data_IF_502553074762
#
_entry.id   IF_502553074762
#
_cell.length_a   1.000
_cell.length_b   1.000
_cell.length_c   1.000
_cell.angle_alpha   90.00
_cell.angle_beta   90.00
_cell.angle_gamma   90.00
#
_symmetry.space_group_name_H-M   'P 1'
#
loop_
_entity.id
_entity.type
_entity.pdbx_description
1 polymer ?
#
# COMPACT_ATOMS: atom_id res chain seq x y z
N UNK A 1 5.87 -10.71 4.48
CA UNK A 1 6.25 -11.64 5.22
C UNK A 1 6.95 -11.59 6.39
N UNK A 2 8.28 -11.26 6.70
CA UNK A 2 8.62 -11.67 8.08
C UNK A 2 8.36 -11.12 8.96
N UNK A 3 8.07 -9.87 8.98
CA UNK A 3 7.42 -8.99 10.27
C UNK A 3 5.94 -9.46 10.34
N UNK A 4 5.25 -9.89 9.08
CA UNK A 4 3.83 -10.54 9.48
C UNK A 4 3.60 -11.88 10.08
N UNK A 5 4.91 -12.69 9.87
CA UNK A 5 4.72 -14.24 10.18
C UNK A 5 5.06 -13.76 11.84
N UNK A 6 5.94 -12.53 12.16
CA UNK A 6 6.74 -12.65 13.69
C UNK A 6 5.14 -12.34 14.22
N UNK A 7 4.79 -10.85 14.29
CA UNK A 7 3.56 -10.66 14.59
C UNK A 7 2.83 -11.44 14.64
N UNK A 8 2.24 -12.59 13.97
CA UNK A 8 1.30 -13.42 13.60
C UNK A 8 1.77 -14.53 14.68
N UNK A 9 2.76 -14.81 15.29
CA UNK A 9 3.56 -16.07 15.98
C UNK A 9 3.36 -15.64 17.88
N UNK A 10 3.09 -13.74 17.84
CA UNK A 10 3.02 -13.51 19.02
C UNK A 10 1.02 -12.87 19.25
N UNK A 11 -0.07 -13.59 17.88
CA UNK A 11 -1.49 -13.10 18.48
C UNK A 11 -1.53 -11.36 17.55
N UNK A 12 -0.43 -10.95 16.72
CA UNK A 12 -0.77 -9.88 16.45
C UNK A 12 -1.18 -10.27 14.83
N UNK A 13 -1.66 -9.13 14.11
CA UNK A 13 -1.77 -8.86 12.79
C UNK A 13 -1.50 -7.67 12.19
N UNK A 14 -0.90 -8.02 10.78
CA UNK A 14 -0.08 -6.85 10.13
C UNK A 14 -1.08 -6.02 8.79
N UNK A 15 -2.09 -5.40 8.85
CA UNK A 15 -2.23 -4.34 7.56
C UNK A 15 -1.71 -3.83 6.89
N UNK A 16 -0.81 -4.47 5.56
CA UNK A 16 -0.53 -4.22 4.55
C UNK A 16 -1.20 -3.48 3.43
N UNK A 17 -0.75 -2.06 3.32
CA UNK A 17 -1.21 -1.23 2.78
C UNK A 17 -0.38 -0.75 1.86
N UNK A 18 0.39 -0.67 0.42
CA UNK A 18 1.09 -0.17 -0.41
C UNK A 18 0.08 0.97 -1.51
N UNK A 19 1.41 2.18 -1.58
CA UNK A 19 1.04 2.80 -2.68
C UNK A 19 1.64 2.55 -4.12
N UNK A 20 2.55 1.58 -3.93
CA UNK A 20 3.27 0.90 -5.28
C UNK A 20 2.44 0.12 -5.66
N UNK A 21 2.81 0.11 -7.26
CA UNK A 21 2.20 -0.64 -8.21
C UNK A 21 2.82 -2.36 -8.68
N UNK A 22 4.13 -2.44 -8.34
CA UNK A 22 4.95 -3.38 -8.40
C UNK A 22 4.66 -4.58 -7.51
N UNK A 23 5.18 -5.60 -7.65
CA UNK A 23 4.59 -6.73 -7.15
C UNK A 23 5.87 -7.51 -6.33
N UNK A 24 6.65 -6.64 -5.70
CA UNK A 24 7.67 -6.38 -4.90
C UNK A 24 7.16 -7.15 -2.84
N UNK A 25 6.20 -6.96 -2.62
CA UNK A 25 5.72 -7.26 -1.24
C UNK A 25 5.32 -8.77 -1.45
N UNK A 26 4.37 -9.18 -2.72
CA UNK A 26 4.54 -10.65 -3.09
C UNK A 26 5.36 -11.23 -3.09
N UNK A 27 6.17 -11.17 -4.02
CA UNK A 27 7.52 -11.63 -4.16
C UNK A 27 8.53 -11.88 -3.18
N UNK A 28 8.52 -11.07 -1.86
CA UNK A 28 8.85 -10.92 -1.02
C UNK A 28 8.07 -12.35 0.25
N UNK A 29 6.86 -12.40 -0.07
CA UNK A 29 6.30 -13.42 0.31
C UNK A 29 5.07 -13.19 0.88
N UNK A 30 4.93 -11.72 0.84
CA UNK A 30 3.65 -11.52 1.82
C UNK A 30 2.19 -12.03 0.95
N UNK A 31 0.93 -12.14 1.65
CA UNK A 31 0.31 -12.88 1.03
C UNK A 31 -1.04 -12.24 0.62
N UNK A 32 -1.21 -11.00 2.05
CA UNK A 32 -2.42 -9.86 1.79
C UNK A 32 -2.17 -8.98 1.83
N UNK A 33 -1.70 -7.79 0.57
CA UNK A 33 -1.22 -6.68 0.24
C UNK A 33 -2.53 -6.14 0.06
N UNK A 34 -2.63 -4.82 0.05
CA UNK A 34 -3.79 -3.80 -0.36
C UNK A 34 -3.23 -3.06 -0.96
N UNK A 35 -3.22 -2.64 -2.12
CA UNK A 35 -3.09 -1.82 -3.51
C UNK A 35 -3.89 -0.76 -4.04
N UNK A 36 -3.76 0.04 -2.77
CA UNK A 36 -4.48 1.49 -2.87
C UNK A 36 -4.52 1.94 -4.18
N UNK A 37 -3.61 1.74 -5.14
CA UNK A 37 -2.84 2.43 -6.12
C UNK A 37 -3.30 1.65 -7.57
N UNK A 38 -3.69 0.54 -6.94
CA UNK A 38 -3.80 -0.59 -8.40
C UNK A 38 -2.13 -1.50 -8.43
N UNK A 39 -2.59 -2.45 -9.72
CA UNK A 39 -1.40 -3.43 -9.88
C UNK A 39 -0.60 -3.42 -11.07
N UNK A 40 0.43 -2.96 -11.29
CA UNK A 40 0.91 -2.96 -12.84
C UNK A 40 0.79 -4.20 -13.61
N UNK A 41 1.08 -5.44 -13.15
CA UNK A 41 0.65 -6.24 -13.69
C UNK A 41 -0.94 -6.83 -13.89
N UNK A 42 -1.72 -5.67 -14.01
CA UNK A 42 -3.10 -5.84 -14.09
C UNK A 42 -3.67 -5.47 -14.87
N UNK A 43 -4.84 -5.68 -15.60
CA UNK A 43 -5.28 -4.64 -16.76
C UNK A 43 -6.88 -4.09 -15.94
N UNK A 44 -7.52 -3.25 -16.33
CA UNK A 44 -9.05 -3.20 -15.54
C UNK A 44 -9.91 -2.90 -17.00
N UNK A 45 -11.51 -3.26 -17.44
CA UNK A 45 -11.65 -2.98 -18.03
C UNK A 45 -12.53 -1.96 -17.64
N UNK A 46 -13.07 -0.61 -18.80
CA UNK A 46 -14.13 0.57 -18.64
C UNK A 46 -15.46 0.35 -18.47
N UNK A 47 -15.68 -0.80 -19.54
CA UNK A 47 -16.82 -1.46 -19.67
C UNK A 47 -17.51 -1.75 -18.49
N UNK A 48 -17.23 -2.96 -18.20
CA UNK A 48 -17.26 -3.95 -16.90
C UNK A 48 -17.07 -3.61 -15.73
N UNK A 49 -16.10 -3.40 -15.09
CA UNK A 49 -15.61 -2.39 -14.25
C UNK A 49 -14.39 -3.69 -13.31
N UNK A 50 -13.97 -5.24 -14.15
CA UNK A 50 -13.65 -6.09 -14.10
C UNK A 50 -12.20 -5.84 -14.18
N UNK A 51 -10.76 -6.43 -13.52
CA UNK A 51 -9.63 -6.55 -13.37
C UNK A 51 -9.38 -7.87 -13.47
N UNK A 52 -7.75 -7.93 -14.63
CA UNK A 52 -7.71 -9.23 -15.41
C UNK A 52 -6.30 -9.33 -14.73
N UNK A 53 -4.97 -10.14 -15.61
CA UNK A 53 -3.92 -10.56 -15.58
C UNK A 53 -3.36 -9.82 -16.34
N UNK A 54 -2.80 -8.82 -16.17
CA UNK A 54 -1.93 -8.32 -18.02
C UNK A 54 -0.52 -8.39 -17.91
N UNK A 55 0.52 -9.43 -17.51
CA UNK A 55 2.56 -9.00 -17.31
C UNK A 55 2.45 -8.28 -17.94
N UNK A 56 2.14 -8.39 -19.62
CA UNK A 56 2.77 -8.54 -20.76
C UNK A 56 1.87 -6.96 -21.76
N UNK A 57 2.22 -6.46 -22.73
CA UNK A 57 1.77 -5.30 -23.59
C UNK A 57 -0.17 -5.43 -23.02
N UNK A 58 -0.95 -4.21 -22.98
CA UNK A 58 -2.20 -3.76 -23.34
C UNK A 58 -2.07 -3.05 -24.57
N UNK A 59 -2.51 -3.27 -25.57
CA UNK A 59 -3.14 -2.51 -26.93
C UNK A 59 -4.62 -2.51 -26.89
N UNK A 60 -5.16 -1.05 -27.34
CA UNK A 60 -6.17 -0.76 -27.98
C UNK A 60 -7.61 -1.54 -28.40
N UNK A 61 -6.66 -2.53 -29.54
CA UNK A 61 -7.39 -3.39 -29.99
C UNK A 61 -7.82 -4.69 -29.43
N UNK A 62 -7.19 -4.66 -27.90
CA UNK A 62 -7.61 -5.90 -27.03
C UNK A 62 -9.16 -5.45 -26.83
N UNK A 63 -9.76 -6.94 -27.18
CA UNK A 63 -10.84 -7.48 -25.90
C UNK A 63 -10.88 -7.43 -24.84
N UNK A 64 -11.70 -7.08 -23.84
CA UNK A 64 -11.73 -7.56 -22.63
C UNK A 64 -11.92 -8.56 -22.21
N UNK A 65 -11.40 -9.70 -21.57
CA UNK A 65 -11.23 -11.30 -21.21
C UNK A 65 -12.47 -11.90 -20.70
N UNK A 66 -13.04 -10.51 -19.85
CA UNK A 66 -14.52 -10.42 -18.84
C UNK A 66 -15.32 -10.46 -19.64
N UNK A 67 -15.23 -9.48 -20.77
CA UNK A 67 -17.17 -9.10 -21.18
C UNK A 67 -16.66 -9.07 -22.33
N UNK A 68 -15.69 -9.39 -23.33
CA UNK A 68 -15.53 -9.11 -24.99
C UNK A 68 -15.48 -7.82 -25.05
N UNK A 69 -15.68 -6.48 -24.71
CA UNK A 69 -15.58 -4.98 -24.99
C UNK A 69 -14.51 -4.71 -25.40
N UNK A 70 -14.15 -4.26 -26.94
CA UNK A 70 -12.66 -3.71 -27.43
C UNK A 70 -12.58 -2.24 -27.21
N UNK A 71 -11.27 -1.56 -26.93
CA UNK A 71 -11.05 -0.67 -26.83
C UNK A 71 -11.57 -0.15 -24.88
N UNK A 72 -11.59 -0.87 -24.23
CA UNK A 72 -11.93 -0.53 -22.68
C UNK A 72 -10.74 -0.90 -22.01
N UNK A 73 -9.80 -1.96 -22.08
CA UNK A 73 -8.92 -2.03 -21.40
C UNK A 73 -7.97 -1.11 -20.76
N UNK A 74 -7.85 -0.72 -19.72
CA UNK A 74 -6.16 -0.23 -19.21
C UNK A 74 -5.70 -0.13 -17.91
N UNK A 75 -4.37 -0.13 -18.16
CA UNK A 75 -3.45 -0.67 -17.11
C UNK A 75 -4.51 -0.71 -15.67
N UNK A 76 -4.74 -1.30 -14.59
CA UNK A 76 -5.43 -1.26 -13.19
C UNK A 76 -4.23 -0.46 -12.84
N UNK A 77 -4.00 0.76 -12.59
CA UNK A 77 -3.58 1.43 -12.01
C UNK A 77 -4.02 2.90 -11.62
N UNK A 78 -4.18 3.23 -10.56
CA UNK A 78 -4.96 4.72 -9.92
C UNK A 78 -4.11 5.96 -10.63
N UNK A 79 -4.87 6.94 -11.50
CA UNK A 79 -3.91 8.00 -11.92
C UNK A 79 -3.95 9.18 -10.50
N UNK A 80 -3.60 10.09 -10.94
CA UNK A 80 -4.00 11.22 -10.52
C UNK A 80 -4.88 12.25 -10.66
N UNK A 81 -6.06 12.42 -10.26
CA UNK A 81 -7.72 12.60 -10.15
C UNK A 81 -8.67 11.22 -9.90
N UNK A 82 -8.27 10.57 -10.17
CA UNK A 82 -9.04 8.52 -9.34
C UNK A 82 -9.09 8.58 -7.84
N UNK A 83 -9.94 8.06 -8.00
CA UNK A 83 -10.85 7.55 -6.75
C UNK A 83 -9.55 6.29 -6.57
N UNK A 84 -8.51 6.41 -5.26
CA UNK A 84 -7.75 4.93 -5.17
C UNK A 84 -9.01 3.75 -4.54
N UNK A 85 -8.33 3.04 -4.47
CA UNK A 85 -9.01 1.70 -4.36
C UNK A 85 -8.61 1.25 -2.69
N UNK A 86 -10.05 0.70 -1.92
CA UNK A 86 -10.04 -0.13 -1.00
C UNK A 86 -10.02 0.78 0.40
N UNK A 87 -10.32 1.90 0.08
CA UNK A 87 -10.34 3.42 1.23
C UNK A 87 -11.33 2.73 2.18
N UNK A 88 -12.60 2.12 2.03
CA UNK A 88 -12.80 1.50 3.01
C UNK A 88 -12.24 0.75 4.15
N UNK A 89 -11.73 -0.46 3.56
CA UNK A 89 -10.92 -1.59 4.19
C UNK A 89 -9.73 -0.60 4.77
N UNK A 90 -9.37 0.19 4.50
CA UNK A 90 -8.08 1.19 4.76
C UNK A 90 -8.62 1.75 6.47
N UNK A 91 -9.47 2.61 5.91
CA UNK A 91 -10.05 3.09 7.17
C UNK A 91 -10.68 2.01 8.51
N UNK A 92 -10.91 0.96 7.64
CA UNK A 92 -11.40 0.45 8.91
C UNK A 92 -10.41 -0.49 9.94
N UNK A 93 -9.02 -0.75 8.69
CA UNK A 93 -8.03 -1.33 9.81
C UNK A 93 -7.38 -0.41 10.00
N UNK A 94 -7.17 0.91 9.54
CA UNK A 94 -6.64 2.04 10.65
C UNK A 94 -7.15 2.46 11.77
N UNK A 95 -8.72 2.37 12.00
CA UNK A 95 -9.76 2.94 13.14
C UNK A 95 -9.37 1.39 14.16
N UNK A 96 -8.98 0.26 14.17
CA UNK A 96 -8.34 -0.73 14.47
C UNK A 96 -7.15 -0.68 15.03
N UNK A 97 -6.25 -0.34 14.68
CA UNK A 97 -4.71 -0.16 14.63
C UNK A 97 -4.51 0.30 15.52
N UNK A 98 -3.11 -0.34 16.16
CA UNK A 98 -2.26 -0.12 17.52
C UNK A 98 -1.02 0.74 17.57
N UNK A 99 -1.09 1.06 16.12
CA UNK A 99 0.26 1.29 15.70
C UNK A 99 0.34 1.48 13.93
N UNK A 100 0.45 2.61 14.03
CA UNK A 100 0.45 2.96 12.00
C UNK A 100 2.22 3.42 11.57
N UNK A 101 2.72 2.88 10.73
CA UNK A 101 4.19 2.66 10.21
C UNK A 101 3.87 2.73 8.82
N UNK A 102 4.13 4.36 8.28
CA UNK A 102 4.78 4.84 6.84
C UNK A 102 6.01 4.80 6.52
N UNK A 103 6.35 3.67 5.58
CA UNK A 103 7.97 3.47 4.87
C UNK A 103 8.17 4.16 3.55
N UNK A 104 8.84 4.46 3.30
CA UNK A 104 9.28 4.98 2.04
C UNK A 104 8.50 5.87 1.47
N UNK A 105 7.79 6.51 1.79
CA UNK A 105 6.41 7.64 1.64
C UNK A 105 7.29 9.48 1.06
N UNK A 106 6.75 10.29 0.30
CA UNK A 106 7.33 11.61 0.47
C UNK A 106 5.93 12.28 1.86
N UNK A 107 5.04 11.80 1.56
CA UNK A 107 3.81 12.87 2.31
C UNK A 107 3.31 13.87 1.63
N UNK A 108 3.42 13.69 -0.36
CA UNK A 108 2.61 14.43 -0.97
C UNK A 108 1.33 14.29 -1.21
N UNK A 109 1.53 12.43 -1.22
CA UNK A 109 0.15 12.10 -1.89
C UNK A 109 -1.11 12.07 -1.66
N UNK A 110 -2.06 12.42 -1.58
CA UNK A 110 -3.64 12.12 -0.95
C UNK A 110 -4.35 11.35 -1.98
N UNK A 111 -4.76 10.55 -1.12
CA UNK A 111 -5.18 10.30 0.63
C UNK A 111 -4.58 9.75 1.38
N UNK A 112 -3.54 8.86 1.02
CA UNK A 112 -2.42 8.18 1.62
C UNK A 112 -1.47 8.93 2.76
N UNK A 113 -0.87 10.27 2.45
CA UNK A 113 -0.46 11.15 2.81
C UNK A 113 -0.67 11.56 4.14
N UNK A 114 -2.36 11.50 4.42
CA UNK A 114 -3.36 11.89 5.87
C UNK A 114 -3.59 10.72 6.47
N UNK A 115 -2.92 10.02 6.43
CA UNK A 115 -3.44 8.54 7.00
C UNK A 115 -2.35 8.71 8.71
N UNK A 116 -1.49 9.43 8.21
CA UNK A 116 -0.74 9.43 9.78
C UNK A 116 -1.54 10.75 10.42
N UNK A 117 -1.86 11.64 9.88
CA UNK A 117 -2.80 12.64 10.61
C UNK A 117 -4.24 12.18 11.27
N UNK A 118 -4.44 10.93 10.78
CA UNK A 118 -5.56 10.20 11.14
C UNK A 118 -5.29 9.44 12.03
N UNK A 119 -4.37 8.51 12.26
CA UNK A 119 -4.08 7.40 13.63
C UNK A 119 -3.46 8.95 14.61
N UNK A 120 -2.99 9.87 14.29
CA UNK A 120 -2.54 10.30 15.69
C UNK A 120 -3.84 10.90 16.25
N UNK A 121 -4.87 11.50 15.70
CA UNK A 121 -6.21 12.61 15.92
C UNK A 121 -7.05 11.13 16.94
N UNK A 122 -6.57 9.29 16.24
CA UNK A 122 -7.31 8.41 17.07
C UNK A 122 -6.50 7.95 18.58
N UNK A 123 -4.79 8.85 18.73
CA UNK A 123 -4.29 8.29 19.52
C UNK A 123 -3.58 7.23 19.80
N UNK A 124 -3.39 6.93 17.83
CA UNK A 124 -2.68 5.55 17.18
C UNK A 124 -1.29 6.22 17.95
N UNK A 125 -0.05 5.78 18.11
CA UNK A 125 1.21 6.15 17.60
C UNK A 125 1.53 5.93 16.05
N UNK A 126 2.37 6.93 15.96
CA UNK A 126 2.71 6.81 14.48
C UNK A 126 4.17 6.68 14.33
N UNK A 127 4.68 5.87 13.40
CA UNK A 127 6.16 5.79 13.09
C UNK A 127 6.40 5.97 11.64
N UNK A 128 6.95 6.75 11.46
CA UNK A 128 8.07 6.93 10.22
C UNK A 128 9.32 6.21 9.93
N UNK A 129 9.41 5.39 8.60
CA UNK A 129 10.83 4.53 8.35
C UNK A 129 11.28 5.10 6.66
N UNK A 130 12.26 6.12 6.62
CA UNK A 130 12.67 6.86 5.45
C UNK A 130 14.09 7.12 5.15
N UNK A 131 14.10 7.16 3.62
CA UNK A 131 15.65 7.54 3.69
C UNK A 131 15.61 9.07 3.62
N UNK A 132 14.89 9.92 3.82
CA UNK A 132 14.81 11.48 3.87
C UNK A 132 13.26 11.58 4.64
N UNK A 133 13.42 12.88 5.64
CA UNK A 133 12.01 13.29 5.83
C UNK A 133 10.89 13.46 4.94
N UNK A 134 9.92 13.17 5.04
CA UNK A 134 8.74 13.66 4.33
C UNK A 134 8.25 14.98 4.67
N UNK A 135 7.50 15.50 3.62
CA UNK A 135 6.95 16.47 3.68
C UNK A 135 5.58 16.86 5.06
N UNK A 136 5.10 15.82 5.47
CA UNK A 136 4.46 15.78 6.41
C UNK A 136 4.81 15.12 7.71
N UNK A 137 6.05 15.32 7.98
CA UNK A 137 7.11 14.51 9.19
C UNK A 137 6.95 14.59 10.53
N UNK A 138 6.03 16.64 10.45
CA UNK A 138 5.85 16.52 11.82
C UNK A 138 4.50 15.90 12.04
N UNK A 139 4.12 15.11 11.39
CA UNK A 139 2.56 14.13 12.28
C UNK A 139 2.95 12.83 12.86
N UNK A 140 4.73 12.57 13.10
CA UNK A 140 4.69 11.43 13.25
C UNK A 140 5.44 11.31 14.85
N UNK A 141 5.13 10.38 15.70
CA UNK A 141 5.71 10.57 16.70
C UNK A 141 7.14 10.00 16.79
N UNK A 142 7.74 9.45 16.40
CA UNK A 142 8.78 8.68 15.58
C UNK A 142 9.05 8.58 14.55
N UNK A 143 10.33 8.57 13.83
CA UNK A 143 11.24 8.56 12.55
C UNK A 143 12.22 8.22 12.65
N UNK A 144 12.70 7.19 11.58
CA UNK A 144 13.95 6.97 11.45
C UNK A 144 14.48 7.27 10.06
N UNK A 145 15.65 7.20 9.72
CA UNK A 145 16.06 7.60 8.54
C UNK A 145 17.30 6.45 8.02
N UNK A 146 17.40 6.01 6.67
CA UNK A 146 18.35 5.33 6.42
C UNK A 146 18.14 4.62 5.28
N UNK A 147 18.72 3.97 4.93
CA UNK A 147 18.71 2.62 4.00
C UNK A 147 17.23 2.08 4.16
N UNK A 148 15.96 1.94 3.23
CA UNK A 148 15.09 1.01 3.92
C UNK A 148 15.87 -0.33 3.89
N UNK A 149 16.61 -0.97 3.57
CA UNK A 149 17.47 -2.74 3.39
C UNK A 149 17.93 -2.69 5.05
N UNK A 150 17.73 -1.62 5.81
CA UNK A 150 18.56 -1.43 6.84
C UNK A 150 17.35 -1.08 8.02
N UNK A 151 16.95 0.04 7.89
CA UNK A 151 16.27 0.61 9.03
C UNK A 151 15.22 -0.15 8.98
N UNK A 152 14.42 -0.55 7.97
CA UNK A 152 13.10 -1.83 8.49
C UNK A 152 13.01 -2.89 8.56
N UNK A 153 14.55 -3.89 8.75
CA UNK A 153 14.48 -4.89 9.71
C UNK A 153 14.51 -4.86 10.99
N UNK A 154 15.58 -3.55 11.02
CA UNK A 154 15.77 -3.44 12.54
C UNK A 154 14.47 -2.74 13.05
N UNK A 155 13.51 -2.06 12.81
CA UNK A 155 13.09 -1.25 13.54
C UNK A 155 12.10 -2.62 13.74
N UNK A 156 11.27 -3.68 12.77
CA UNK A 156 10.24 -4.68 13.25
C UNK A 156 11.36 -5.64 14.38
N UNK A 157 12.55 -5.93 13.53
CA UNK A 157 13.04 -6.69 14.91
C UNK A 157 13.00 -6.41 16.55
N UNK A 158 13.09 -5.04 16.71
CA UNK A 158 13.08 -4.56 17.77
C UNK A 158 11.33 -4.28 18.11
N UNK A 159 10.60 -4.46 17.23
CA UNK A 159 9.12 -4.34 17.87
C UNK A 159 8.47 -5.73 18.06
N UNK A 160 9.33 -7.06 17.48
CA UNK A 160 9.04 -7.93 17.73
C UNK A 160 9.51 -8.75 18.94
N UNK A 161 10.59 -7.90 19.19
CA UNK A 161 11.47 -8.99 20.38
C UNK A 161 10.65 -8.73 21.65
#
# INVERSE_FOLDING_TARGET
ARAEAALGERGGRLFLCTQNVDDLHERAGSRTVVHMHGELLKGRCTACGGTFACPGDLHVADACPLCGAVGTSRPDVVWFGEMPHHLDAIQAALSTADLFVAIGTSGAVYPAAGYVRHARAQGIPTCELNAEPSDNTDAFDEARYGPASETVPAYFAALVS
#
